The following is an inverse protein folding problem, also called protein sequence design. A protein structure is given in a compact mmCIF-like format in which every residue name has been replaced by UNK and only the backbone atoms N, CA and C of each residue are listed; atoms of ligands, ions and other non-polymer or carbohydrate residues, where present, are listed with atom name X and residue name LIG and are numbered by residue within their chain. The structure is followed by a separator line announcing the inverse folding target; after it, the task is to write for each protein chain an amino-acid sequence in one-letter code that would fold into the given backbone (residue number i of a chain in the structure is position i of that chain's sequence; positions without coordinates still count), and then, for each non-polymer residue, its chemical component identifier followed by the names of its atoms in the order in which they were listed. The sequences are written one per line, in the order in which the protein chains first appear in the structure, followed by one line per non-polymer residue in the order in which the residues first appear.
data_IF_816253378869
#
_entry.id   IF_816253378869
#
_cell.length_a   1.000
_cell.length_b   1.000
_cell.length_c   1.000
_cell.angle_alpha   90.00
_cell.angle_beta   90.00
_cell.angle_gamma   90.00
#
_symmetry.space_group_name_H-M   'P 1'
#
loop_
_entity.id
_entity.type
_entity.pdbx_description
1 polymer ?
#
# COMPACT_ATOMS: atom_id res chain seq x y z
N UNK A 1 6.61 14.19 5.60
CA UNK A 1 6.63 12.94 4.92
C UNK A 1 4.40 12.77 4.85
N UNK A 2 4.04 12.48 3.73
CA UNK A 2 2.72 12.77 3.75
C UNK A 2 2.10 11.38 3.44
N UNK A 3 1.68 10.80 2.40
CA UNK A 3 0.66 9.72 2.38
C UNK A 3 1.02 8.75 2.24
N UNK A 4 2.77 8.29 1.45
CA UNK A 4 3.73 7.23 2.07
C UNK A 4 4.52 6.92 3.09
N UNK A 5 4.57 7.96 4.18
CA UNK A 5 5.27 7.89 5.06
C UNK A 5 6.28 7.41 5.35
N UNK A 6 7.57 7.15 4.49
CA UNK A 6 8.63 6.42 4.02
C UNK A 6 9.41 7.24 4.77
N UNK A 7 10.66 6.77 5.32
CA UNK A 7 12.08 7.16 5.81
C UNK A 7 12.92 6.07 5.43
N UNK A 8 14.58 7.10 5.51
CA UNK A 8 15.25 6.36 5.11
C UNK A 8 15.84 4.78 5.52
N UNK A 9 15.25 4.61 6.94
CA UNK A 9 15.19 3.29 7.57
C UNK A 9 14.17 2.54 6.97
N UNK A 10 13.44 2.78 6.07
CA UNK A 10 12.06 1.66 5.52
C UNK A 10 12.74 0.87 4.23
N UNK A 11 12.01 0.13 3.61
CA UNK A 11 11.84 -0.61 2.60
C UNK A 11 10.75 -0.87 2.17
N UNK A 12 10.32 -0.36 1.11
CA UNK A 12 9.01 -0.07 0.22
C UNK A 12 8.92 -1.36 -0.64
N UNK A 13 7.79 -1.73 -0.43
CA UNK A 13 7.67 -2.55 -1.18
C UNK A 13 6.46 -2.56 -2.68
N UNK A 14 6.07 -1.96 -3.38
CA UNK A 14 4.78 -1.31 -3.89
C UNK A 14 4.66 -2.46 -5.31
N UNK A 15 3.64 -3.47 -5.17
CA UNK A 15 3.15 -3.96 -5.42
C UNK A 15 2.23 -3.36 -7.16
N UNK A 16 3.08 -3.11 -8.40
CA UNK A 16 3.06 -2.15 -9.55
C UNK A 16 3.38 -2.88 -10.48
N UNK A 17 2.70 -3.08 -11.86
CA UNK A 17 3.27 -2.98 -13.22
C UNK A 17 4.35 -2.14 -13.35
N UNK A 18 5.62 -1.80 -13.99
CA UNK A 18 6.13 -1.04 -14.19
C UNK A 18 5.56 0.21 -15.65
N UNK A 19 5.12 -0.63 -15.92
CA UNK A 19 3.75 0.64 -16.98
C UNK A 19 2.92 1.24 -16.49
N UNK A 20 2.85 1.23 -15.33
CA UNK A 20 1.97 1.88 -14.55
C UNK A 20 2.59 2.83 -13.93
N UNK A 21 1.51 4.31 -13.72
CA UNK A 21 2.01 5.66 -13.33
C UNK A 21 2.00 5.43 -11.70
N UNK A 22 1.43 3.89 -10.97
CA UNK A 22 1.98 3.58 -9.68
C UNK A 22 3.11 3.23 -9.50
N UNK A 23 3.69 2.83 -10.46
CA UNK A 23 5.00 2.04 -10.19
C UNK A 23 6.53 3.13 -9.92
N UNK A 24 5.88 4.01 -11.15
CA UNK A 24 6.29 5.48 -10.98
C UNK A 24 6.40 6.15 -9.75
N UNK A 25 5.68 6.28 -9.13
CA UNK A 25 5.12 7.05 -7.95
C UNK A 25 5.81 6.34 -6.82
N UNK A 26 5.47 4.96 -6.63
CA UNK A 26 5.33 4.03 -5.54
C UNK A 26 6.37 2.84 -5.60
N UNK A 27 6.49 2.72 -6.96
CA UNK A 27 8.33 2.18 -7.14
C UNK A 27 9.60 2.75 -7.30
N UNK A 28 9.41 3.68 -7.27
CA UNK A 28 11.16 4.49 -8.08
C UNK A 28 11.02 6.13 -7.06
N UNK A 29 10.49 6.96 -7.78
CA UNK A 29 10.61 8.05 -7.61
C UNK A 29 10.34 9.01 -6.18
N UNK A 30 8.74 8.36 -5.81
CA UNK A 30 8.63 8.61 -4.34
C UNK A 30 9.42 7.71 -2.92
N UNK A 31 9.61 6.80 -2.76
CA UNK A 31 10.53 6.11 -2.24
C UNK A 31 12.38 6.87 -1.99
N UNK A 32 12.51 7.01 -3.78
CA UNK A 32 13.84 7.45 -3.59
C UNK A 32 13.68 9.14 -3.01
N UNK A 33 12.99 9.70 -3.47
CA UNK A 33 12.99 11.22 -3.07
C UNK A 33 12.80 11.79 -1.28
N UNK A 34 12.52 10.45 -0.81
CA UNK A 34 12.89 10.01 1.09
C UNK A 34 14.06 9.38 1.11
N UNK A 35 14.76 8.85 0.48
CA UNK A 35 15.82 8.69 0.71
C UNK A 35 15.84 6.22 0.92
N UNK A 36 14.49 6.38 0.55
CA UNK A 36 13.82 4.99 1.06
C UNK A 36 14.34 3.95 -0.12
N UNK A 37 14.61 2.84 0.54
CA UNK A 37 14.74 1.75 -0.26
C UNK A 37 13.72 0.88 -0.75
N UNK A 38 14.07 0.53 -2.46
CA UNK A 38 12.87 -0.71 -2.85
C UNK A 38 13.00 -1.91 -2.64
N UNK A 39 11.58 -2.48 -2.51
CA UNK A 39 11.76 -4.14 -3.27
C UNK A 39 11.09 -4.30 -3.82
N UNK A 40 11.87 -5.23 -5.18
CA UNK A 40 11.47 -5.55 -6.15
C UNK A 40 11.48 -7.40 -6.42
N UNK A 41 10.11 -7.52 -6.04
CA UNK A 41 10.91 -9.16 -5.99
C UNK A 41 11.19 -9.65 -7.63
N UNK A 42 11.58 -10.69 -7.32
CA UNK A 42 12.50 -11.40 -9.07
C UNK A 42 11.05 -12.47 -9.92
N UNK A 43 10.12 -12.47 -9.02
CA UNK A 43 8.68 -13.08 -9.68
C UNK A 43 7.98 -12.04 -10.16
N UNK A 44 7.73 -12.43 -11.22
CA UNK A 44 6.59 -11.50 -11.32
C UNK A 44 5.32 -12.35 -11.66
N UNK A 45 4.07 -11.77 -11.14
CA UNK A 45 3.04 -12.30 -10.94
C UNK A 45 1.82 -12.63 -12.48
N UNK A 46 1.54 -13.90 -13.28
CA UNK A 46 0.34 -13.96 -13.66
C UNK A 46 -0.59 -14.88 -13.04
N UNK A 47 -0.39 -15.13 -11.50
CA UNK A 47 -1.26 -16.25 -11.00
C UNK A 47 -1.65 -16.25 -9.87
N UNK A 48 -3.02 -16.51 -9.65
CA UNK A 48 -3.46 -15.46 -8.73
C UNK A 48 -3.31 -16.77 -7.50
N UNK A 49 -3.29 -18.06 -7.69
CA UNK A 49 -3.18 -19.17 -7.02
C UNK A 49 -2.01 -19.33 -5.87
N UNK A 50 -0.92 -18.72 -6.41
CA UNK A 50 0.09 -18.19 -6.15
C UNK A 50 0.79 -16.81 -5.14
N UNK A 51 -0.21 -16.24 -5.69
CA UNK A 51 -0.11 -14.63 -5.16
C UNK A 51 -0.18 -15.00 -3.71
N UNK A 52 -1.10 -15.44 -2.64
CA UNK A 52 -0.80 -15.14 -1.29
C UNK A 52 0.48 -15.79 -0.60
N UNK A 53 1.03 -16.86 -1.22
CA UNK A 53 1.90 -17.59 -0.30
C UNK A 53 3.40 -17.10 -1.15
N UNK A 54 3.57 -16.35 -2.58
CA UNK A 54 4.74 -14.99 -2.68
C UNK A 54 4.48 -13.63 -1.50
N UNK A 55 3.31 -13.28 -1.50
CA UNK A 55 2.96 -12.16 -0.81
C UNK A 55 3.70 -12.53 0.77
N UNK A 56 3.04 -13.61 1.78
CA UNK A 56 3.46 -14.33 2.91
C UNK A 56 4.90 -14.65 2.72
N UNK A 57 5.34 -15.06 1.71
CA UNK A 57 7.13 -15.51 1.92
C UNK A 57 8.08 -13.83 1.98
N UNK A 58 7.21 -13.04 0.99
CA UNK A 58 7.41 -11.87 1.36
C UNK A 58 8.00 -11.21 1.80
N UNK A 59 6.96 -11.23 2.92
CA UNK A 59 7.01 -10.20 4.17
C UNK A 59 7.35 -11.21 5.52
N UNK A 60 7.37 -12.36 5.15
CA UNK A 60 7.87 -13.24 6.45
C UNK A 60 9.73 -13.47 6.04
N UNK A 61 10.49 -13.03 4.98
CA UNK A 61 11.76 -13.49 4.66
C UNK A 61 12.74 -12.31 4.31
N UNK A 62 11.93 -11.45 3.57
CA UNK A 62 12.85 -9.86 3.62
C UNK A 62 11.83 -8.69 4.73
N UNK A 63 12.52 -8.16 5.11
CA UNK A 63 12.46 -6.86 6.22
C UNK A 63 11.42 -5.57 5.32
N UNK A 64 10.77 -6.09 4.27
CA UNK A 64 9.37 -5.05 4.13
C UNK A 64 8.90 -4.32 5.41
N UNK A 65 8.52 -3.08 5.37
CA UNK A 65 8.49 -2.03 6.42
C UNK A 65 6.90 -0.98 5.60
N UNK A 66 7.55 -1.01 4.69
CA UNK A 66 5.97 -0.24 3.91
C UNK A 66 5.74 -1.31 2.41
N UNK A 67 4.03 -1.77 2.54
CA UNK A 67 3.52 -2.44 1.06
C UNK A 67 2.51 -1.50 1.14
N UNK A 68 2.38 -1.16 -0.15
CA UNK A 68 1.37 -0.60 -1.47
C UNK A 68 1.08 -1.76 -2.42
N UNK A 69 -0.80 -2.04 -2.44
CA UNK A 69 -1.14 -2.69 -3.41
C UNK A 69 -2.37 -2.37 -3.60
N UNK A 70 -2.78 -2.91 -4.49
CA UNK A 70 -4.12 -2.26 -5.04
C UNK A 70 -5.54 -2.87 -4.18
N UNK A 71 -6.65 -2.60 -3.86
CA UNK A 71 -7.53 -3.12 -2.78
C UNK A 71 -7.86 -4.28 -3.66
N UNK A 72 -7.59 -4.67 -4.46
CA UNK A 72 -7.58 -5.73 -4.99
C UNK A 72 -6.66 -7.31 -4.21
N UNK A 73 -5.82 -7.04 -4.06
CA UNK A 73 -4.72 -7.94 -3.09
C UNK A 73 -4.78 -7.96 -1.45
N UNK A 74 -5.30 -7.00 -1.16
CA UNK A 74 -5.84 -6.87 0.49
C UNK A 74 -7.18 -7.49 0.31
N UNK A 75 -8.31 -7.62 -0.66
CA UNK A 75 -9.60 -8.33 -0.62
C UNK A 75 -9.11 -10.28 -0.84
N UNK A 76 -7.89 -10.23 -1.81
CA UNK A 76 -7.44 -11.21 -1.60
C UNK A 76 -6.83 -12.03 -0.38
N UNK A 77 -5.66 -11.46 0.24
CA UNK A 77 -5.39 -11.79 1.36
C UNK A 77 -6.14 -11.79 2.82
N UNK A 78 -7.35 -10.97 2.86
CA UNK A 78 -8.21 -11.33 3.79
C UNK A 78 -9.15 -12.48 3.93
N UNK A 79 -9.00 -13.33 2.87
CA UNK A 79 -9.18 -14.50 2.70
C UNK A 79 -8.55 -15.57 3.46
N UNK A 80 -7.82 -15.52 3.72
CA UNK A 80 -7.08 -16.61 4.83
C UNK A 80 -6.75 -15.98 6.09
N UNK A 81 -6.37 -17.02 6.71
CA UNK A 81 -6.45 -16.32 8.65
C UNK A 81 -5.09 -15.85 8.76
N UNK A 82 -4.73 -14.73 8.41
CA UNK A 82 -3.70 -13.40 8.60
C UNK A 82 -3.08 -13.66 10.09
N UNK A 83 -3.48 -14.19 11.15
CA UNK A 83 -3.15 -14.20 12.15
C UNK A 83 -2.25 -14.31 12.72
N UNK A 84 -1.58 -16.01 12.05
CA UNK A 84 -0.81 -17.19 11.91
C UNK A 84 0.43 -16.30 11.30
N UNK A 85 0.39 -15.55 11.23
CA UNK A 85 1.30 -14.70 10.36
C UNK A 85 1.30 -13.31 10.56
N UNK A 86 2.49 -13.91 11.46
CA UNK A 86 3.90 -12.25 12.47
C UNK A 86 4.09 -11.69 11.27
N UNK A 87 3.88 -10.62 10.44
CA UNK A 87 4.52 -9.61 9.57
C UNK A 87 5.82 -9.29 10.33
N UNK A 88 6.76 -9.28 10.32
CA UNK A 88 7.97 -8.79 11.56
C UNK A 88 8.20 -7.61 11.76
N UNK A 89 8.02 -6.94 10.15
CA UNK A 89 8.75 -5.57 10.11
C UNK A 89 7.44 -4.59 9.70
N UNK A 90 6.33 -4.87 8.88
CA UNK A 90 5.47 -4.19 8.28
C UNK A 90 4.79 -3.66 9.31
N UNK A 91 5.12 -2.24 8.90
CA UNK A 91 4.48 -1.41 9.69
C UNK A 91 3.09 0.18 8.86
N UNK A 92 3.23 -0.20 7.70
CA UNK A 92 2.54 0.85 6.85
C UNK A 92 1.55 0.22 5.74
N UNK A 93 0.62 0.41 5.45
CA UNK A 93 -0.30 -0.57 4.76
C UNK A 93 -0.80 0.47 3.80
N UNK A 94 -0.20 0.92 2.22
CA UNK A 94 -0.88 1.97 1.77
C UNK A 94 -1.69 1.08 -0.13
N UNK A 95 -3.18 1.63 -0.31
CA UNK A 95 -3.53 1.13 -1.06
C UNK A 95 -4.11 2.26 -2.51
N UNK A 96 -4.57 2.29 -3.25
CA UNK A 96 -4.97 3.03 -4.46
C UNK A 96 -5.02 2.67 -5.58
N UNK A 97 -5.69 3.42 -6.60
CA UNK A 97 -6.33 2.59 -7.95
C UNK A 97 -7.80 2.16 -7.72
N UNK A 98 -8.43 1.55 -6.84
CA UNK A 98 -10.07 1.32 -6.94
C UNK A 98 -10.48 1.83 -5.17
N UNK A 99 -11.96 1.73 -5.41
CA UNK A 99 -12.24 2.19 -4.33
C UNK A 99 -11.99 0.82 -3.06
N UNK A 100 -11.35 0.93 -1.57
CA UNK A 100 -11.37 0.26 -0.71
C UNK A 100 -12.34 -0.22 -0.21
N UNK A 101 -12.79 -1.24 0.05
CA UNK A 101 -14.10 -1.45 1.03
C UNK A 101 -13.67 -1.81 1.82
N UNK A 102 -14.31 -0.91 2.74
CA UNK A 102 -15.09 -0.91 4.67
C UNK A 102 -15.02 -2.34 5.19
N UNK A 103 -15.20 -3.29 4.50
CA UNK A 103 -14.74 -4.91 4.95
C UNK A 103 -13.51 -5.07 5.17
N UNK A 104 -13.21 -4.77 3.98
CA UNK A 104 -12.07 -5.40 4.15
C UNK A 104 -10.60 -4.40 4.56
N UNK A 105 -10.60 -3.16 4.82
CA UNK A 105 -10.18 -2.37 5.83
C UNK A 105 -10.81 -2.88 7.45
N UNK A 106 -11.85 -3.01 7.66
CA UNK A 106 -11.64 -3.61 9.18
C UNK A 106 -11.52 -5.31 8.75
N UNK A 107 -11.46 -6.38 8.35
CA UNK A 107 -10.94 -7.10 8.34
C UNK A 107 -8.94 -7.37 8.22
N UNK A 108 -8.72 -6.29 7.68
CA UNK A 108 -6.96 -6.72 7.69
C UNK A 108 -6.44 -5.52 8.80
N UNK A 109 -7.59 -5.30 9.46
CA UNK A 109 -7.06 -4.30 10.65
C UNK A 109 -7.22 -5.49 12.22
N UNK A 110 -8.82 -6.13 11.74
CA UNK A 110 -8.43 -7.45 13.01
C UNK A 110 -7.67 -8.36 12.94
N UNK A 111 -7.14 -8.73 11.41
CA UNK A 111 -6.02 -9.82 12.06
C UNK A 111 -4.68 -9.47 11.64
N UNK A 112 -4.31 -8.35 11.15
CA UNK A 112 -2.99 -7.65 10.82
C UNK A 112 -2.30 -6.79 12.07
N UNK A 113 -3.82 -6.36 12.75
CA UNK A 113 -3.38 -5.26 13.67
C UNK A 113 -3.14 -3.72 12.68
N UNK A 114 -2.84 -3.81 11.53
CA UNK A 114 -2.50 -2.91 10.79
C UNK A 114 -3.53 -1.80 10.18
N UNK A 115 -2.89 -1.02 9.96
CA UNK A 115 -4.53 0.09 8.95
C UNK A 115 -3.60 0.22 7.62
N UNK A 116 -5.16 -0.05 6.37
CA UNK A 116 -4.95 0.32 5.44
C UNK A 116 -5.28 2.21 5.32
N UNK A 117 -3.93 2.82 4.67
CA UNK A 117 -3.94 3.79 3.89
C UNK A 117 -4.19 4.57 2.48
N UNK A 118 -5.87 4.06 2.37
CA UNK A 118 -6.17 4.87 1.02
C UNK A 118 -5.61 6.11 0.44
N UNK A 119 -5.26 6.06 -1.01
CA UNK A 119 -4.92 7.01 -1.69
C UNK A 119 -5.47 7.31 -3.32
N UNK A 120 -5.85 8.44 -3.45
CA UNK A 120 -6.74 8.24 -4.59
C UNK A 120 -6.03 9.46 -5.54
N UNK A 121 -6.05 9.45 -7.26
CA UNK A 121 -4.96 10.00 -7.85
C UNK A 121 -5.16 8.94 -9.25
N UNK A 122 -5.04 9.86 -10.48
CA UNK A 122 -5.11 9.06 -11.45
C UNK A 122 -3.23 9.33 -12.32
N UNK A 123 -3.06 9.37 -13.75
CA UNK A 123 -1.96 9.15 -14.16
C UNK A 123 -1.83 10.61 -14.47
N UNK A 124 -2.39 11.82 -15.19
CA UNK A 124 -1.87 13.00 -15.47
C UNK A 124 -1.21 13.78 -14.37
N UNK A 125 -2.12 13.13 -13.15
CA UNK A 125 -1.42 14.34 -11.80
C UNK A 125 -0.66 14.00 -10.82
N UNK A 126 -1.11 11.80 -10.80
CA UNK A 126 -0.31 11.55 -9.64
C UNK A 126 -1.13 11.61 -8.42
N UNK A 127 -1.13 11.82 -6.99
CA UNK A 127 -1.39 12.01 -5.75
C UNK A 127 -2.77 13.18 -5.84
N UNK A 128 -3.69 12.61 -5.40
CA UNK A 128 -4.87 13.88 -5.41
C UNK A 128 -5.37 14.12 -4.06
N UNK A 129 -5.59 13.02 -3.17
CA UNK A 129 -6.06 12.85 -1.78
C UNK A 129 -5.53 11.64 -1.33
N UNK A 130 -5.24 11.85 0.47
CA UNK A 130 -5.29 10.40 0.64
C UNK A 130 -6.04 10.67 2.35
N UNK A 131 -5.95 9.59 2.75
CA UNK A 131 -5.58 9.15 4.18
C UNK A 131 -4.34 9.26 4.57
N UNK A 132 -3.53 10.20 5.31
CA UNK A 132 -2.27 10.14 6.35
C UNK A 132 -2.10 9.96 7.23
N UNK A 133 -1.18 9.45 7.66
CA UNK A 133 -0.85 8.84 9.05
C UNK A 133 -1.28 9.80 10.19
N UNK A 134 -2.08 9.54 11.19
CA UNK A 134 -2.08 10.54 12.50
C UNK A 134 -3.72 11.15 12.12
N UNK A 135 -4.78 10.71 10.78
CA UNK A 135 -5.73 11.33 10.64
C UNK A 135 -6.80 10.06 10.78
N UNK A 136 -7.64 10.60 11.02
CA UNK A 136 -9.12 10.28 11.37
C UNK A 136 -9.56 9.54 10.01
N UNK A 137 -9.21 7.81 9.78
CA UNK A 137 -9.93 7.34 8.40
C UNK A 137 -10.96 7.19 8.39
N UNK A 138 -11.97 8.02 7.46
CA UNK A 138 -13.28 7.85 7.55
C UNK A 138 -13.32 6.19 6.61
N UNK A 139 -14.21 5.40 6.65
CA UNK A 139 -14.66 4.69 5.70
C UNK A 139 -15.31 4.92 4.56
N UNK A 140 -14.89 4.28 2.93
CA UNK A 140 -15.08 4.82 2.22
C UNK A 140 -15.33 6.51 2.00
N UNK A 141 -14.53 7.25 2.55
CA UNK A 141 -13.82 8.36 2.19
C UNK A 141 -12.29 8.35 1.43
N UNK A 142 -12.04 9.07 0.32
CA UNK A 142 -10.72 9.10 0.11
C UNK A 142 -9.65 10.36 0.55
N UNK A 143 -10.41 10.29 1.84
CA UNK A 143 -9.05 10.96 2.86
C UNK A 143 -9.11 12.71 2.80
N UNK A 144 -8.22 13.65 2.38
CA UNK A 144 -7.70 15.28 2.32
C UNK A 144 -6.79 15.20 1.23
N UNK A 145 -7.21 16.58 0.57
CA UNK A 145 -6.36 16.68 -0.41
C UNK A 145 -4.49 16.51 0.08
N UNK A 146 -4.07 16.10 -0.96
CA UNK A 146 -2.65 16.34 -0.49
C UNK A 146 -2.03 17.14 -1.09
N UNK A 147 -0.43 17.93 -0.72
CA UNK A 147 -0.37 18.85 -1.38
C UNK A 147 0.93 18.78 -2.03
N UNK A 148 0.67 19.69 -3.16
CA UNK A 148 -0.13 21.12 -3.46
C UNK A 148 -1.41 21.38 -3.56
N UNK A 149 -2.23 20.28 -3.81
CA UNK A 149 -3.64 20.02 -4.74
C UNK A 149 -4.29 21.09 -3.92
N UNK A 150 -5.31 21.47 -4.55
CA UNK A 150 -6.54 22.34 -3.94
C UNK A 150 -8.12 21.74 -4.51
N UNK A 151 -8.22 20.81 -3.86
CA UNK A 151 -9.51 19.93 -4.33
C UNK A 151 -10.87 20.36 -3.97
N UNK A 152 -11.57 20.71 -5.27
CA UNK A 152 -12.90 21.33 -4.75
C UNK A 152 -14.54 20.45 -5.48
N UNK A 153 -15.28 20.71 -4.74
CA UNK A 153 -16.46 20.11 -5.77
C UNK A 153 -17.10 20.79 -6.18
#
# INVERSE_FOLDING_TARGET
RYWMNVTPSDIMWNMSDTAWVKAAIGSIFGPWFQGTSIFFPKTILFNSLLLFSLIWQTLYRYPVTTLCSAPTVYRMLVQHDLSRYAFKTLRHCLTGGEPLNPEVMAQWKRQTGLTIYEGYGQTEIGIICANMKGMKIKPGSLGKATPPNNVQV
#
